data_IF_217819312260
#
_entry.id   IF_217819312260
#
_cell.length_a   1.000
_cell.length_b   1.000
_cell.length_c   1.000
_cell.angle_alpha   90.00
_cell.angle_beta   90.00
_cell.angle_gamma   90.00
#
_symmetry.space_group_name_H-M   'P 1'
#
loop_
_entity.id
_entity.type
_entity.pdbx_description
1 polymer ?
#
# COMPACT_ATOMS: atom_id res chain seq x y z
N UNK A 1 -11.51 0.00 13.66
CA UNK A 1 -10.83 -1.15 12.99
C UNK A 1 -11.40 -2.37 12.34
N UNK A 2 -11.78 -2.81 12.92
CA UNK A 2 -12.39 -3.94 12.38
C UNK A 2 -12.66 -4.35 11.19
N UNK A 3 -13.81 -3.00 10.65
CA UNK A 3 -14.10 -2.86 9.37
C UNK A 3 -13.45 -2.46 8.51
N UNK A 4 -12.15 -1.35 9.14
CA UNK A 4 -11.02 -0.67 8.26
C UNK A 4 -10.17 -2.00 7.76
N UNK A 5 -9.45 -2.97 9.11
CA UNK A 5 -8.55 -3.92 8.55
C UNK A 5 -9.54 -4.78 7.52
N UNK A 6 -10.32 -5.43 7.54
CA UNK A 6 -11.82 -6.27 6.49
C UNK A 6 -11.20 -5.16 5.09
N UNK A 7 -11.53 -3.94 5.37
CA UNK A 7 -11.34 -3.59 3.76
C UNK A 7 -9.80 -3.74 3.06
N UNK A 8 -9.22 -4.25 3.71
CA UNK A 8 -7.67 -4.24 3.20
C UNK A 8 -7.36 -5.26 2.35
N UNK A 9 -8.85 -6.49 2.05
CA UNK A 9 -8.12 -7.76 1.68
C UNK A 9 -9.74 -7.47 0.78
N UNK A 10 -9.23 -8.35 -0.51
CA UNK A 10 -10.36 -9.08 -1.03
C UNK A 10 -11.16 -10.06 -0.73
N UNK A 11 -10.54 -10.94 -0.30
CA UNK A 11 -11.20 -11.61 0.26
C UNK A 11 -10.80 -12.50 1.97
N UNK A 12 -12.07 -12.23 2.71
CA UNK A 12 -11.84 -12.26 3.84
C UNK A 12 -11.76 -13.90 4.35
N UNK A 13 -12.36 -15.09 3.94
CA UNK A 13 -12.07 -16.17 4.06
C UNK A 13 -11.02 -16.76 3.50
N UNK A 14 -10.46 -16.17 2.13
CA UNK A 14 -9.22 -16.74 2.16
C UNK A 14 -8.05 -15.95 2.95
N UNK A 15 -8.46 -14.22 3.35
CA UNK A 15 -7.06 -13.79 4.30
C UNK A 15 -7.36 -13.72 5.68
N UNK A 16 -8.03 -14.65 6.31
CA UNK A 16 -8.83 -15.21 7.52
C UNK A 16 -7.05 -14.56 8.73
N UNK A 17 -6.28 -15.58 8.80
CA UNK A 17 -5.05 -15.61 8.98
C UNK A 17 -4.37 -14.16 9.19
N UNK A 18 -3.81 -13.38 8.01
CA UNK A 18 -3.72 -11.91 7.49
C UNK A 18 -4.45 -11.18 8.52
N UNK A 19 -5.61 -11.34 8.61
CA UNK A 19 -6.50 -10.37 9.12
C UNK A 19 -6.61 -10.46 10.84
N UNK A 20 -6.51 -12.00 11.07
CA UNK A 20 -5.98 -12.18 12.63
C UNK A 20 -5.03 -11.45 13.31
N UNK A 21 -4.23 -11.53 12.48
CA UNK A 21 -2.24 -10.97 12.58
C UNK A 21 -2.34 -9.72 12.62
N UNK A 22 -3.53 -8.61 11.75
CA UNK A 22 -3.10 -7.55 11.27
C UNK A 22 -4.41 -7.16 12.96
N UNK A 23 -5.28 -7.68 13.01
CA UNK A 23 -6.29 -7.30 14.49
C UNK A 23 -5.36 -7.49 15.56
N UNK A 24 -4.23 -8.43 15.75
CA UNK A 24 -3.57 -8.72 17.08
C UNK A 24 -2.32 -7.33 17.05
N UNK A 25 -1.92 -6.94 16.15
CA UNK A 25 -1.02 -5.92 16.48
C UNK A 25 -1.48 -4.82 16.63
N UNK A 26 -3.21 -4.46 16.72
CA UNK A 26 -3.97 -3.26 16.82
C UNK A 26 -4.58 -3.58 18.55
N UNK A 27 -4.29 -4.78 19.26
CA UNK A 27 -4.80 -4.72 20.49
C UNK A 27 -3.94 -4.57 21.12
N UNK A 28 -2.50 -3.72 20.93
CA UNK A 28 -1.53 -3.14 21.64
C UNK A 28 -1.56 -1.78 21.62
N UNK A 29 -2.49 -1.15 20.42
CA UNK A 29 -2.58 0.14 20.30
C UNK A 29 -3.78 1.08 21.56
N UNK A 30 -2.79 2.06 21.88
CA UNK A 30 -4.15 2.92 22.82
C UNK A 30 -4.91 4.18 21.88
N UNK A 31 -6.24 4.04 22.02
CA UNK A 31 -6.93 4.71 21.04
C UNK A 31 -6.48 6.09 20.76
N UNK A 32 -5.72 6.65 21.69
CA UNK A 32 -5.57 8.17 21.79
C UNK A 32 -4.26 8.21 20.65
N UNK A 33 -3.21 7.27 20.62
CA UNK A 33 -2.57 7.00 19.61
C UNK A 33 -3.09 6.52 18.43
N UNK A 34 -4.24 5.66 18.30
CA UNK A 34 -4.58 5.35 16.81
C UNK A 34 -5.05 6.65 16.41
N UNK A 35 -5.85 7.88 16.83
CA UNK A 35 -6.55 8.77 16.22
C UNK A 35 -5.41 9.54 15.92
N UNK A 36 -4.51 10.20 16.62
CA UNK A 36 -3.22 11.04 16.27
C UNK A 36 -2.42 10.35 15.04
N UNK A 37 -2.68 9.46 14.96
CA UNK A 37 -1.60 8.47 13.80
C UNK A 37 -2.81 8.88 12.56
N UNK A 38 -3.99 9.10 12.94
CA UNK A 38 -5.08 9.07 11.77
C UNK A 38 -4.57 10.98 11.14
N UNK A 39 -4.93 11.22 11.93
CA UNK A 39 -5.06 13.08 11.84
C UNK A 39 -3.54 13.41 11.20
N UNK A 40 -2.37 12.47 11.75
CA UNK A 40 -1.33 12.78 11.14
C UNK A 40 -1.42 12.63 9.87
N UNK A 41 -2.08 11.09 9.29
CA UNK A 41 -1.85 10.60 7.84
C UNK A 41 -2.76 11.93 7.47
N UNK A 42 -3.63 11.97 7.85
CA UNK A 42 -5.15 12.60 6.77
C UNK A 42 -4.87 14.41 7.03
N UNK A 43 -3.71 14.98 7.43
CA UNK A 43 -3.25 16.06 7.50
C UNK A 43 -2.16 16.59 6.27
N UNK A 44 -1.33 15.37 6.19
CA UNK A 44 -0.17 15.38 5.53
C UNK A 44 -0.09 15.20 4.08
N UNK A 45 0.43 16.36 3.11
CA UNK A 45 0.44 16.13 2.05
C UNK A 45 1.81 16.26 1.17
N UNK A 46 2.15 15.27 0.56
CA UNK A 46 3.63 15.25 -0.05
C UNK A 46 3.98 15.72 -2.00
N UNK A 47 2.62 16.13 -1.87
CA UNK A 47 2.07 15.80 -3.48
C UNK A 47 2.96 17.23 -4.26
N UNK A 48 3.32 17.97 -3.37
CA UNK A 48 4.33 19.11 -4.13
C UNK A 48 5.71 19.28 -4.42
N UNK A 49 6.15 17.66 -3.81
CA UNK A 49 7.67 17.43 -3.63
C UNK A 49 7.76 16.15 -4.54
N UNK A 50 6.70 15.20 -5.01
CA UNK A 50 6.52 14.08 -5.92
C UNK A 50 7.75 14.37 -6.99
N UNK A 51 8.15 15.59 -7.60
CA UNK A 51 8.88 15.73 -8.61
C UNK A 51 10.11 16.06 -8.48
N UNK A 52 10.61 15.84 -6.72
CA UNK A 52 12.10 16.12 -6.28
C UNK A 52 12.58 14.44 -6.10
N UNK A 53 11.48 13.62 -6.26
CA UNK A 53 11.98 12.11 -6.03
C UNK A 53 12.91 12.11 -7.57
N UNK A 54 14.25 11.74 -7.19
CA UNK A 54 15.20 11.32 -8.29
C UNK A 54 15.47 10.04 -8.01
N UNK A 55 15.31 9.31 -7.17
CA UNK A 55 15.68 7.34 -7.03
C UNK A 55 14.69 7.14 -8.11
N UNK A 56 15.04 6.02 -8.72
CA UNK A 56 14.28 5.14 -9.57
C UNK A 56 12.81 4.34 -8.16
N UNK A 57 12.41 4.35 -8.34
CA UNK A 57 10.76 4.26 -7.46
C UNK A 57 10.06 3.62 -8.53
N UNK A 58 9.31 2.93 -7.26
CA UNK A 58 7.89 1.36 -7.80
C UNK A 58 6.81 1.75 -6.99
N UNK A 59 5.69 1.92 -7.96
CA UNK A 59 4.26 1.72 -7.05
C UNK A 59 4.35 0.75 -7.34
N UNK A 60 3.59 -0.34 -6.48
CA UNK A 60 2.84 -1.72 -6.13
C UNK A 60 1.48 -1.09 -6.01
N UNK A 61 0.39 -1.64 -6.75
CA UNK A 61 -0.72 -1.18 -6.26
C UNK A 61 -1.86 -2.34 -6.50
N UNK A 62 -2.82 -2.79 -5.73
CA UNK A 62 -4.12 -3.54 -6.08
C UNK A 62 -5.36 -2.79 -6.96
N UNK A 63 -5.49 -3.75 -7.98
CA UNK A 63 -6.27 -2.90 -8.62
C UNK A 63 -8.36 -2.98 -8.28
N UNK A 64 -8.04 -3.66 -6.84
CA UNK A 64 -9.22 -3.72 -6.08
C UNK A 64 -9.14 -2.57 -4.61
N UNK A 65 -8.11 -2.38 -4.28
CA UNK A 65 -8.01 -1.31 -3.26
C UNK A 65 -9.21 -0.33 -3.31
N UNK A 66 -9.86 -0.36 -1.86
CA UNK A 66 -10.69 0.73 -1.64
C UNK A 66 -10.43 1.98 -1.00
N UNK A 67 -8.91 2.28 -0.28
CA UNK A 67 -8.28 2.89 0.70
C UNK A 67 -7.91 3.54 0.07
N UNK A 68 -7.21 3.67 -1.34
CA UNK A 68 -6.30 4.51 -2.13
C UNK A 68 -6.78 4.07 -3.60
N UNK A 69 -7.48 5.14 -3.93
CA UNK A 69 -8.32 5.43 -5.47
C UNK A 69 -7.34 5.74 -6.82
N UNK A 70 -7.46 4.87 -7.74
CA UNK A 70 -6.27 5.24 -8.89
C UNK A 70 -6.32 6.52 -9.32
N UNK A 71 -7.61 7.22 -9.53
CA UNK A 71 -6.97 8.66 -10.11
C UNK A 71 -6.27 9.42 -9.20
N UNK A 72 -6.33 9.18 -7.86
CA UNK A 72 -5.81 10.56 -6.61
C UNK A 72 -4.38 9.80 -6.21
N UNK A 73 -3.93 8.68 -6.30
CA UNK A 73 -2.82 8.65 -5.31
C UNK A 73 -1.86 7.67 -6.78
N UNK A 74 -2.46 6.16 -6.81
CA UNK A 74 -1.43 5.70 -7.66
C UNK A 74 -1.38 6.40 -8.71
N UNK A 75 -2.00 6.87 -9.72
CA UNK A 75 -1.48 7.69 -10.65
C UNK A 75 -0.92 8.82 -10.74
N UNK A 76 -1.18 9.69 -9.62
CA UNK A 76 -0.64 10.73 -9.10
C UNK A 76 1.47 10.37 -9.01
N UNK A 77 1.41 9.07 -7.98
CA UNK A 77 2.87 9.36 -7.69
C UNK A 77 3.27 8.36 -8.82
N UNK A 78 2.92 7.41 -9.84
CA UNK A 78 3.26 7.39 -11.31
C UNK A 78 3.45 8.31 -12.02
N UNK A 79 2.87 9.41 -12.19
CA UNK A 79 2.84 10.56 -13.33
C UNK A 79 3.76 11.40 -12.87
N UNK A 80 3.80 11.98 -11.62
CA UNK A 80 4.70 12.80 -11.12
C UNK A 80 5.84 12.58 -10.19
N UNK A 81 6.52 11.29 -10.22
CA UNK A 81 7.41 11.11 -9.95
C UNK A 81 8.51 10.53 -11.14
N UNK A 82 9.95 11.37 -11.71
CA UNK A 82 10.17 11.30 -12.95
C UNK A 82 10.40 9.89 -13.35
N UNK A 83 11.32 9.24 -12.20
CA UNK A 83 11.84 7.71 -12.65
C UNK A 83 11.08 6.57 -11.87
N UNK A 84 9.46 6.96 -12.00
CA UNK A 84 8.57 5.71 -11.75
C UNK A 84 8.39 4.64 -12.68
N UNK A 85 8.44 3.24 -11.77
CA UNK A 85 7.44 2.56 -12.86
C UNK A 85 6.39 1.84 -11.50
N UNK A 86 5.35 1.64 -12.24
CA UNK A 86 4.12 1.14 -11.30
C UNK A 86 3.84 -0.59 -12.08
N UNK A 87 3.42 -1.17 -11.26
CA UNK A 87 3.00 -2.30 -11.04
C UNK A 87 1.41 -2.61 -10.70
N UNK A 88 0.25 -3.22 -10.92
CA UNK A 88 -1.11 -3.13 -11.01
C UNK A 88 -1.27 -4.54 -10.55
N UNK A 89 -1.50 -5.01 -9.24
CA UNK A 89 -1.95 -6.19 -8.92
C UNK A 89 -3.15 -6.68 -8.82
N UNK A 90 -3.67 -7.63 -10.30
CA UNK A 90 -5.21 -7.73 -10.04
C UNK A 90 -5.48 -8.39 -8.86
N UNK A 91 -7.07 -8.20 -8.60
CA UNK A 91 -7.68 -8.99 -7.76
C UNK A 91 -6.86 -8.96 -6.08
N UNK A 92 -6.25 -7.78 -5.90
CA UNK A 92 -5.59 -7.48 -4.85
C UNK A 92 -5.98 -6.17 -4.25
N UNK A 93 -6.36 -6.01 -3.11
CA UNK A 93 -6.76 -4.93 -2.25
C UNK A 93 -5.70 -4.49 -1.46
N UNK A 94 -5.67 -3.57 -0.50
CA UNK A 94 -4.78 -2.56 0.40
C UNK A 94 -3.02 -3.48 0.53
N UNK A 95 -3.55 -4.61 0.99
CA UNK A 95 -2.19 -5.41 1.19
C UNK A 95 -1.80 -6.52 0.39
N UNK A 96 -1.46 -6.29 -1.38
CA UNK A 96 -0.75 -6.83 -1.98
C UNK A 96 -0.18 -8.09 -1.31
N UNK A 97 0.96 -7.42 -0.62
CA UNK A 97 2.25 -8.29 0.47
C UNK A 97 1.26 -9.38 1.14
N UNK A 98 0.50 -9.22 1.75
CA UNK A 98 -0.44 -10.45 2.12
C UNK A 98 -1.02 -11.62 1.51
N UNK A 99 -2.02 -10.56 0.00
CA UNK A 99 -2.77 -11.35 -0.24
C UNK A 99 -1.97 -12.22 -1.43
N UNK A 100 -0.75 -11.66 -2.06
CA UNK A 100 0.25 -12.38 -3.22
C UNK A 100 1.02 -12.56 -3.03
N UNK A 101 1.99 -13.24 -1.70
CA UNK A 101 3.38 -12.75 -1.65
C UNK A 101 3.98 -12.97 -2.45
N UNK A 102 3.77 -14.50 -3.46
CA UNK A 102 5.05 -14.54 -4.24
C UNK A 102 5.14 -13.71 -5.42
N UNK A 103 3.25 -12.94 -5.93
CA UNK A 103 3.93 -12.01 -6.82
C UNK A 103 4.30 -11.26 -6.67
N UNK A 104 3.89 -10.58 -5.50
CA UNK A 104 4.59 -9.10 -4.48
C UNK A 104 6.39 -9.05 -4.58
N UNK A 105 6.74 -10.44 -4.30
CA UNK A 105 8.29 -10.46 -4.18
C UNK A 105 9.09 -10.55 -5.24
N UNK A 106 8.69 -11.34 -6.43
CA UNK A 106 9.04 -11.41 -7.95
C UNK A 106 9.30 -9.90 -8.73
N UNK A 107 7.90 -9.06 -8.33
CA UNK A 107 7.88 -7.81 -8.67
C UNK A 107 9.10 -6.94 -7.99
N UNK A 108 8.82 -7.69 -6.68
CA UNK A 108 10.18 -6.29 -6.01
C UNK A 108 11.42 -6.73 -5.95
N UNK A 109 12.05 -8.10 -6.55
CA UNK A 109 12.72 -8.22 -6.96
C UNK A 109 13.30 -8.06 -8.14
N UNK A 110 12.41 -8.23 -9.32
CA UNK A 110 12.45 -7.44 -10.40
C UNK A 110 13.09 -5.95 -10.37
N UNK A 111 12.41 -5.17 -9.86
CA UNK A 111 12.78 -3.68 -9.57
C UNK A 111 14.22 -3.98 -8.66
N UNK A 112 14.14 -4.34 -7.69
CA UNK A 112 15.54 -4.71 -7.16
C UNK A 112 17.18 -4.61 -8.21
N UNK A 113 16.61 -5.63 -8.58
CA UNK A 113 17.77 -5.87 -9.81
C UNK A 113 18.13 -5.04 -10.56
N UNK A 114 16.98 -4.73 -11.35
CA UNK A 114 17.02 -3.22 -12.35
C UNK A 114 17.77 -2.38 -12.28
N UNK A 115 17.73 -1.75 -10.83
CA UNK A 115 18.40 -0.68 -10.27
C UNK A 115 20.21 -0.84 -9.49
N UNK A 116 20.31 -2.13 -9.37
CA UNK A 116 21.62 -2.54 -9.21
C UNK A 116 22.80 -2.76 -9.75
N UNK A 117 22.41 -2.73 -10.90
CA UNK A 117 23.10 -3.03 -11.88
C UNK A 117 23.91 -1.88 -12.60
#
# INVERSE_FOLDING_TARGET
>A
MYAAVDSWFVDRDESKEEIRKSLSLIENVSFESYVNGLEAMYEWSGEKYLKMIKTPTLVIWGDSDKSYQWDKQPYELWTKIENCSLSVVSNSAHNVHLEKPQQFNLILSDFINSVTE
#
